data_IF_797002777389
#
_entry.id   IF_797002777389
#
_cell.length_a   1.000
_cell.length_b   1.000
_cell.length_c   1.000
_cell.angle_alpha   90.00
_cell.angle_beta   90.00
_cell.angle_gamma   90.00
#
_symmetry.space_group_name_H-M   'P 1'
#
loop_
_entity.id
_entity.type
_entity.pdbx_description
1 polymer ?
#
# COMPACT_ATOMS: atom_id res chain seq x y z
N UNK A 1 9.45 26.26 -4.23
CA UNK A 1 10.01 25.03 -5.06
C UNK A 1 10.61 23.36 -4.25
N UNK A 2 9.63 22.41 -4.08
CA UNK A 2 10.03 21.47 -3.38
C UNK A 2 10.36 20.36 -4.38
N UNK A 3 11.29 19.56 -4.46
CA UNK A 3 11.77 18.60 -5.31
C UNK A 3 11.41 16.83 -4.46
N UNK A 4 10.87 16.57 -5.58
CA UNK A 4 10.21 15.10 -5.06
C UNK A 4 11.46 14.00 -5.86
N UNK A 5 11.23 12.96 -5.49
CA UNK A 5 11.70 12.42 -6.18
C UNK A 5 10.73 11.14 -6.79
N UNK A 6 11.07 10.45 -8.25
CA UNK A 6 10.19 9.21 -8.14
C UNK A 6 10.28 7.99 -7.08
N UNK A 7 9.25 6.99 -6.86
CA UNK A 7 9.08 6.12 -6.93
C UNK A 7 10.34 5.00 -7.62
N UNK A 8 10.57 4.15 -7.32
CA UNK A 8 11.55 3.14 -7.83
C UNK A 8 11.75 2.36 -7.62
N UNK A 9 12.00 0.75 -7.98
CA UNK A 9 12.28 -0.62 -7.01
C UNK A 9 14.06 -1.19 -7.90
N UNK A 10 14.35 -0.51 -8.59
CA UNK A 10 16.04 -0.37 -9.37
C UNK A 10 17.11 -0.43 -8.17
N UNK A 11 16.97 0.15 -6.81
CA UNK A 11 17.75 0.78 -6.24
C UNK A 11 16.85 1.04 -4.72
N UNK A 12 17.63 0.06 -3.69
CA UNK A 12 17.44 0.27 -2.05
C UNK A 12 18.11 1.73 -1.45
N UNK A 13 17.37 2.73 -1.03
CA UNK A 13 18.11 3.61 -0.44
C UNK A 13 18.69 3.53 0.71
N UNK A 14 19.97 3.41 0.71
CA UNK A 14 21.01 3.87 2.10
C UNK A 14 20.72 4.88 3.13
N UNK A 15 20.30 4.50 4.62
CA UNK A 15 20.15 5.53 5.15
C UNK A 15 20.54 4.92 6.39
N UNK A 16 21.22 5.84 6.90
CA UNK A 16 22.02 5.50 8.44
C UNK A 16 21.32 6.57 9.10
N UNK A 17 20.73 6.69 10.08
CA UNK A 17 19.69 7.32 11.27
C UNK A 17 20.32 6.94 12.56
N UNK A 18 21.15 8.20 12.78
CA UNK A 18 21.39 8.08 14.39
C UNK A 18 21.21 9.07 15.27
N UNK A 19 20.63 8.70 16.95
CA UNK A 19 20.82 9.84 17.61
C UNK A 19 21.26 9.18 19.04
N UNK A 20 21.92 10.54 19.56
CA UNK A 20 22.85 10.48 20.84
C UNK A 20 21.83 10.50 22.33
N UNK A 21 22.19 9.37 22.88
CA UNK A 21 21.74 9.68 24.28
C UNK A 21 22.42 10.18 25.46
N UNK A 22 22.32 11.28 25.42
CA UNK A 22 23.37 11.47 27.31
C UNK A 22 23.46 11.18 28.36
N UNK A 23 24.26 10.59 29.19
CA UNK A 23 23.82 10.02 30.57
C UNK A 23 24.37 11.40 31.51
N UNK A 24 24.05 10.90 32.72
CA UNK A 24 24.05 11.84 33.95
C UNK A 24 25.29 12.75 33.82
N UNK A 25 26.59 12.05 33.57
CA UNK A 25 27.72 12.77 33.94
C UNK A 25 28.54 13.37 32.83
N UNK A 26 27.24 13.23 31.39
CA UNK A 26 28.28 14.29 30.14
C UNK A 26 28.42 13.39 29.04
N UNK A 27 28.37 12.26 29.37
CA UNK A 27 28.96 11.02 27.92
C UNK A 27 27.66 10.55 26.96
N UNK A 28 28.09 10.83 25.58
CA UNK A 28 27.08 10.73 24.92
C UNK A 28 27.37 9.09 24.12
N UNK A 29 25.95 8.71 23.93
CA UNK A 29 26.31 7.26 22.80
C UNK A 29 25.45 7.58 21.59
N UNK A 30 26.30 6.99 20.64
CA UNK A 30 24.57 7.05 19.56
C UNK A 30 24.28 5.76 19.21
N UNK A 31 23.17 5.88 19.23
CA UNK A 31 22.04 5.01 18.96
C UNK A 31 21.35 4.85 17.32
N UNK A 32 21.36 3.74 16.69
CA UNK A 32 21.15 3.81 15.66
C UNK A 32 19.70 3.83 15.69
N UNK A 33 18.60 4.75 15.43
CA UNK A 33 17.24 4.28 14.83
C UNK A 33 17.22 3.56 13.57
N UNK A 34 17.94 3.18 12.63
CA UNK A 34 17.55 3.08 11.54
C UNK A 34 18.74 2.80 10.74
N UNK A 35 19.26 1.51 9.98
CA UNK A 35 20.16 1.60 8.95
C UNK A 35 19.30 0.56 7.99
N UNK A 36 19.37 1.24 6.74
CA UNK A 36 19.35 0.87 5.24
C UNK A 36 20.61 0.89 4.57
N UNK A 37 21.24 -0.38 4.04
CA UNK A 37 22.15 -0.68 2.81
C UNK A 37 21.75 0.32 1.68
N UNK A 38 22.40 0.80 1.02
CA UNK A 38 21.99 0.92 -0.18
C UNK A 38 23.17 0.62 -1.42
N UNK A 39 21.86 -0.25 -2.35
CA UNK A 39 22.15 -1.47 -3.44
C UNK A 39 21.51 -1.23 -4.13
N UNK A 40 22.07 -1.63 -5.58
CA UNK A 40 21.29 -1.55 -7.00
C UNK A 40 21.12 -3.11 -7.20
N UNK A 41 19.62 -2.85 -7.30
CA UNK A 41 19.06 -4.89 -7.72
C UNK A 41 18.13 -4.58 -9.44
N UNK A 42 19.19 -4.45 -10.46
CA UNK A 42 19.09 -4.06 -12.01
C UNK A 42 18.60 -5.58 -12.23
N UNK A 43 18.77 -6.53 -11.83
CA UNK A 43 18.37 -7.75 -12.50
C UNK A 43 16.79 -8.06 -11.75
N UNK A 44 16.33 -7.71 -11.05
CA UNK A 44 14.88 -8.13 -10.08
C UNK A 44 13.89 -6.98 -10.52
N UNK A 45 14.53 -5.61 -10.32
CA UNK A 45 13.83 -4.35 -11.11
C UNK A 45 12.16 -4.37 -11.78
N UNK A 46 11.32 -3.70 -11.50
CA UNK A 46 10.24 -3.77 -12.24
C UNK A 46 10.00 -2.41 -12.82
N UNK A 47 10.61 -1.73 -12.11
CA UNK A 47 9.95 -0.07 -12.60
C UNK A 47 10.85 0.81 -13.29
N UNK A 48 11.67 -0.28 -13.99
CA UNK A 48 12.25 1.14 -15.07
C UNK A 48 11.59 0.74 -16.45
N UNK A 49 10.27 0.34 -16.74
CA UNK A 49 8.99 0.16 -17.48
C UNK A 49 8.48 1.32 -17.84
N UNK A 50 8.54 1.69 -16.31
CA UNK A 50 7.40 3.55 -16.42
C UNK A 50 8.21 4.44 -16.27
N UNK A 51 9.59 4.46 -15.45
CA UNK A 51 10.74 5.62 -16.06
C UNK A 51 11.89 4.74 -15.37
N UNK A 52 13.09 4.88 -16.30
CA UNK A 52 13.77 4.09 -16.39
C UNK A 52 15.42 5.20 -15.25
N UNK A 53 15.31 6.63 -15.54
CA UNK A 53 16.36 7.05 -15.29
C UNK A 53 17.02 7.97 -16.00
N UNK A 54 17.70 9.33 -15.67
CA UNK A 54 18.38 10.21 -16.45
C UNK A 54 19.69 9.38 -17.18
N UNK A 55 20.01 8.79 -16.04
CA UNK A 55 21.82 7.83 -16.72
C UNK A 55 21.20 6.68 -17.71
N UNK A 56 19.60 6.30 -18.14
CA UNK A 56 19.38 5.47 -18.81
C UNK A 56 19.20 6.36 -20.53
N UNK A 57 18.23 7.77 -20.16
CA UNK A 57 18.34 8.29 -21.63
C UNK A 57 20.11 9.27 -21.96
N UNK A 58 20.90 9.22 -21.26
CA UNK A 58 22.53 9.82 -21.32
C UNK A 58 22.86 8.55 -22.41
N UNK A 59 23.09 7.12 -21.52
CA UNK A 59 23.15 5.69 -22.25
C UNK A 59 22.69 5.76 -23.49
N UNK A 60 21.07 5.97 -23.35
CA UNK A 60 20.22 5.96 -25.23
C UNK A 60 20.63 6.96 -26.11
N UNK A 61 21.37 8.20 -25.96
CA UNK A 61 21.12 9.16 -26.81
C UNK A 61 23.16 8.71 -27.34
N UNK A 62 23.67 8.00 -26.48
CA UNK A 62 25.44 8.01 -26.66
C UNK A 62 25.61 6.61 -27.19
N UNK A 63 24.88 5.90 -26.81
CA UNK A 63 24.98 4.22 -27.13
C UNK A 63 24.57 4.08 -29.03
N UNK A 64 25.49 3.51 -30.19
CA UNK A 64 25.31 3.39 -31.17
C UNK A 64 24.37 2.57 -32.12
N UNK A 65 24.25 1.64 -30.71
CA UNK A 65 22.56 0.16 -30.70
C UNK A 65 21.57 0.99 -30.55
N UNK A 66 21.40 1.63 -29.92
CA UNK A 66 19.96 2.86 -30.11
C UNK A 66 19.04 3.24 -31.02
N UNK A 67 18.11 3.43 -31.16
CA UNK A 67 17.55 3.95 -32.24
C UNK A 67 17.19 5.61 -32.06
N UNK A 68 18.19 6.26 -31.38
CA UNK A 68 18.39 7.41 -30.54
C UNK A 68 19.73 7.92 -30.47
N UNK A 69 20.75 7.33 -30.71
CA UNK A 69 22.25 7.69 -30.71
C UNK A 69 22.31 9.21 -31.37
N UNK A 70 22.91 9.61 -31.21
CA UNK A 70 23.01 11.14 -31.65
C UNK A 70 21.64 12.28 -31.04
N UNK A 71 20.75 11.39 -30.86
CA UNK A 71 19.65 12.71 -30.57
C UNK A 71 19.71 13.41 -29.31
N UNK A 72 19.37 14.34 -29.43
CA UNK A 72 19.49 15.48 -28.55
C UNK A 72 17.99 15.31 -27.13
N UNK A 73 18.63 15.50 -26.15
CA UNK A 73 17.35 15.26 -25.07
C UNK A 73 16.84 16.71 -24.78
N UNK A 74 16.74 17.38 -25.38
CA UNK A 74 16.49 19.18 -25.69
C UNK A 74 15.27 19.26 -26.17
N UNK A 75 14.46 19.57 -25.61
CA UNK A 75 12.90 19.41 -26.27
C UNK A 75 12.57 20.67 -27.38
N UNK A 76 13.45 21.29 -27.48
CA UNK A 76 13.09 22.17 -28.35
C UNK A 76 14.02 21.93 -29.57
N UNK A 77 15.03 20.67 -29.60
CA UNK A 77 16.21 20.72 -30.80
C UNK A 77 15.16 19.94 -31.93
N UNK A 78 15.99 20.52 -33.18
CA UNK A 78 15.24 19.61 -34.17
C UNK A 78 15.53 17.98 -34.35
N UNK A 79 16.31 17.78 -33.49
CA UNK A 79 16.93 16.56 -33.17
C UNK A 79 16.64 16.06 -32.01
N UNK A 80 15.54 16.40 -31.17
CA UNK A 80 15.01 15.97 -30.55
C UNK A 80 14.30 14.18 -30.37
N UNK A 81 14.88 13.42 -28.73
CA UNK A 81 15.26 12.13 -29.50
C UNK A 81 14.08 11.60 -29.64
N UNK A 82 12.73 12.22 -28.71
CA UNK A 82 11.47 11.85 -28.91
C UNK A 82 10.25 12.22 -29.77
N UNK A 83 10.76 13.03 -30.67
CA UNK A 83 10.30 13.68 -32.29
C UNK A 83 9.37 12.93 -32.99
N UNK A 84 8.45 13.50 -33.32
CA UNK A 84 8.01 12.24 -34.51
C UNK A 84 7.36 10.89 -33.99
N UNK A 85 7.34 9.23 -34.36
CA UNK A 85 7.00 8.24 -34.61
C UNK A 85 7.89 7.76 -33.36
N UNK A 86 9.25 8.20 -32.94
CA UNK A 86 9.19 7.63 -31.78
C UNK A 86 9.57 7.97 -30.00
N UNK A 87 8.83 6.85 -29.39
CA UNK A 87 8.41 7.21 -27.87
C UNK A 87 9.63 6.59 -27.49
N UNK A 88 9.69 6.77 -26.14
CA UNK A 88 10.87 5.78 -24.88
C UNK A 88 10.16 5.02 -24.95
N UNK A 89 8.56 4.01 -25.03
CA UNK A 89 8.04 2.95 -25.51
C UNK A 89 8.64 2.08 -26.34
N UNK A 90 8.90 3.04 -27.75
CA UNK A 90 9.93 1.84 -28.82
C UNK A 90 10.82 2.02 -28.06
N UNK A 91 12.21 2.89 -27.80
CA UNK A 91 13.14 2.71 -27.06
C UNK A 91 13.34 1.85 -26.04
N UNK A 92 12.40 1.25 -24.84
CA UNK A 92 12.32 0.05 -24.00
C UNK A 92 11.97 -1.18 -24.60
N UNK A 93 11.58 -1.33 -26.31
CA UNK A 93 11.22 -2.68 -26.93
C UNK A 93 12.25 -2.53 -27.35
N UNK A 94 13.22 -1.88 -28.13
CA UNK A 94 13.96 -1.95 -28.71
C UNK A 94 15.18 -2.95 -28.22
N UNK A 95 15.74 -2.31 -26.74
CA UNK A 95 16.69 -2.46 -25.56
C UNK A 95 15.83 -3.92 -24.93
N UNK A 96 14.79 -4.23 -25.37
CA UNK A 96 14.26 -5.56 -24.54
C UNK A 96 13.86 -5.51 -23.08
N UNK A 97 13.96 -3.95 -22.60
CA UNK A 97 13.16 -3.97 -21.21
C UNK A 97 11.70 -4.29 -20.94
N UNK A 98 10.82 -4.08 -22.40
CA UNK A 98 9.47 -4.47 -22.57
C UNK A 98 10.12 -5.41 -23.89
N UNK A 99 8.62 -6.41 -24.07
CA UNK A 99 8.27 -7.11 -25.39
C UNK A 99 7.07 -6.49 -25.77
N UNK A 100 7.48 -6.24 -27.30
CA UNK A 100 6.40 -5.79 -28.41
C UNK A 100 4.96 -6.16 -28.28
N UNK A 101 5.05 -7.74 -28.03
CA UNK A 101 4.02 -8.50 -28.08
C UNK A 101 2.79 -8.55 -26.74
N UNK A 102 3.86 -8.17 -25.59
CA UNK A 102 3.67 -8.10 -24.15
C UNK A 102 2.79 -6.89 -23.97
N UNK A 103 3.28 -5.59 -24.38
CA UNK A 103 2.48 -4.46 -24.47
C UNK A 103 1.16 -4.39 -25.13
N UNK A 104 0.74 -5.32 -25.91
CA UNK A 104 -0.15 -5.19 -26.48
C UNK A 104 -1.48 -6.45 -25.93
N UNK A 105 -0.88 -6.77 -24.82
CA UNK A 105 -2.28 -7.99 -24.22
C UNK A 105 -1.86 -8.02 -22.92
N UNK A 106 -3.13 -9.02 -22.09
CA UNK A 106 -2.38 -8.89 -20.85
C UNK A 106 -2.54 -8.16 -19.63
N UNK A 107 -1.86 -8.01 -18.64
CA UNK A 107 -1.58 -7.10 -17.80
C UNK A 107 -0.90 -5.52 -18.32
N UNK A 108 0.14 -5.70 -19.24
CA UNK A 108 0.43 -4.83 -19.74
C UNK A 108 -0.49 -4.28 -20.71
N UNK A 109 -0.97 -5.01 -22.02
CA UNK A 109 -1.68 -4.55 -22.55
C UNK A 109 -3.04 -3.60 -21.97
N UNK A 110 -3.63 -4.43 -20.67
CA UNK A 110 -4.45 -3.22 -19.59
C UNK A 110 -3.88 -2.46 -19.20
N UNK A 111 -3.17 -1.99 -18.70
CA UNK A 111 -2.35 -1.18 -17.77
C UNK A 111 -1.81 0.13 -19.30
N UNK A 112 -1.78 0.01 -20.29
CA UNK A 112 -1.46 1.08 -21.78
C UNK A 112 -2.54 1.53 -22.25
N UNK A 113 -3.75 0.44 -21.61
CA UNK A 113 -4.97 1.53 -22.38
C UNK A 113 -6.44 1.98 -21.68
N UNK A 114 -5.47 1.75 -19.81
CA UNK A 114 -6.22 2.67 -18.48
C UNK A 114 -5.05 3.69 -18.34
N UNK A 115 -3.95 3.83 -18.81
CA UNK A 115 -3.21 4.38 -17.99
C UNK A 115 -2.43 5.15 -19.11
N UNK A 116 -1.84 4.57 -19.92
CA UNK A 116 -0.87 5.05 -21.19
C UNK A 116 0.00 4.26 -21.92
N UNK A 117 1.11 5.18 -22.55
CA UNK A 117 1.92 4.29 -23.01
C UNK A 117 3.78 4.60 -21.93
N UNK A 118 3.99 2.85 -21.58
CA UNK A 118 5.39 2.81 -21.15
C UNK A 118 6.63 3.55 -21.29
N UNK A 119 7.49 4.44 -20.68
CA UNK A 119 8.36 4.75 -20.47
C UNK A 119 7.99 6.35 -19.92
N UNK A 120 6.64 6.98 -20.13
CA UNK A 120 5.64 8.44 -19.74
C UNK A 120 5.22 8.38 -18.46
N UNK A 121 5.60 7.11 -17.68
CA UNK A 121 4.60 7.42 -16.44
C UNK A 121 5.60 7.71 -15.31
N UNK A 122 5.55 8.32 -14.15
CA UNK A 122 5.93 8.97 -13.06
C UNK A 122 5.04 8.60 -11.89
N UNK A 123 6.57 7.38 -11.27
CA UNK A 123 5.74 6.24 -10.25
C UNK A 123 6.13 7.88 -8.62
N UNK A 124 5.10 7.63 -8.57
CA UNK A 124 5.14 8.44 -6.82
C UNK A 124 5.01 8.27 -5.81
N UNK A 125 5.89 8.25 -4.47
CA UNK A 125 5.87 7.70 -2.99
C UNK A 125 4.32 8.52 -2.72
N UNK A 126 3.10 8.07 -2.19
CA UNK A 126 1.91 8.58 -1.55
C UNK A 126 2.11 8.66 0.15
N UNK A 127 2.30 9.63 0.58
CA UNK A 127 2.43 10.00 2.09
C UNK A 127 1.35 8.96 2.61
N UNK A 128 1.41 8.68 3.74
CA UNK A 128 0.46 8.74 4.67
C UNK A 128 -0.81 9.99 5.30
N UNK A 129 -1.81 10.44 5.31
CA UNK A 129 -2.40 11.19 5.28
C UNK A 129 -1.95 11.62 6.50
N UNK A 130 -2.29 12.63 7.11
CA UNK A 130 -1.69 12.95 8.21
C UNK A 130 -3.03 13.38 9.44
N UNK A 131 -4.00 12.86 8.84
CA UNK A 131 -5.17 12.41 9.40
C UNK A 131 -5.41 11.04 9.86
N UNK A 132 -5.02 10.19 8.57
CA UNK A 132 -4.90 8.96 8.85
C UNK A 132 -3.57 8.69 10.18
N UNK A 133 -2.85 9.47 10.40
CA UNK A 133 -1.63 9.15 11.23
C UNK A 133 -2.27 9.73 12.85
N UNK A 134 -2.99 11.25 12.85
CA UNK A 134 -3.94 11.38 13.64
C UNK A 134 -4.99 10.92 14.56
N UNK A 135 -6.12 10.01 13.52
CA UNK A 135 -6.54 9.02 13.82
C UNK A 135 -5.77 7.74 15.14
N UNK A 136 -5.24 7.65 14.23
CA UNK A 136 -4.32 5.99 14.92
C UNK A 136 -3.69 6.57 16.03
N UNK A 137 -3.12 7.54 16.21
CA UNK A 137 -2.34 8.07 17.59
C UNK A 137 -3.15 7.92 18.48
N UNK A 138 -4.54 9.02 18.22
CA UNK A 138 -5.29 8.83 19.01
C UNK A 138 -6.58 7.96 19.78
N UNK A 139 -6.21 7.01 18.92
CA UNK A 139 -6.84 5.71 19.51
C UNK A 139 -5.68 4.77 19.74
N UNK A 140 -4.61 4.62 19.79
CA UNK A 140 -3.34 4.59 20.85
C UNK A 140 -3.40 4.91 21.81
N UNK A 141 -3.10 6.10 21.50
CA UNK A 141 -2.98 7.24 23.18
C UNK A 141 -4.49 6.37 23.81
N UNK A 142 -5.61 6.69 23.79
CA UNK A 142 -6.71 6.26 24.60
C UNK A 142 -7.26 5.14 24.97
N UNK A 143 -5.96 3.63 24.19
CA UNK A 143 -6.07 2.96 24.70
C UNK A 143 -4.72 2.52 25.73
N UNK A 144 -3.95 3.07 25.20
CA UNK A 144 -2.79 3.05 26.64
C UNK A 144 -2.59 3.86 27.68
N UNK A 145 -3.51 4.83 28.06
CA UNK A 145 -4.42 5.84 29.11
C UNK A 145 -5.42 4.50 29.75
N UNK A 146 -6.26 4.22 29.32
CA UNK A 146 -7.02 3.49 29.77
C UNK A 146 -6.62 2.02 30.20
N UNK A 147 -5.35 1.55 29.48
CA UNK A 147 -4.94 0.33 30.31
C UNK A 147 -3.63 0.76 31.25
N UNK A 148 -2.94 1.60 31.67
CA UNK A 148 -2.61 2.39 32.40
C UNK A 148 -3.34 3.12 33.52
N UNK A 149 -4.73 3.16 33.47
CA UNK A 149 -5.56 3.53 34.59
C UNK A 149 -6.37 2.40 35.22
N UNK A 150 -6.84 1.17 34.49
CA UNK A 150 -7.53 0.44 34.72
C UNK A 150 -7.03 -0.72 34.30
N UNK A 151 -7.35 -1.77 35.47
CA UNK A 151 -6.59 -3.60 35.40
C UNK A 151 -7.66 -3.96 34.94
N UNK A 152 -8.85 -3.63 34.90
CA UNK A 152 -9.96 -4.59 34.53
C UNK A 152 -9.98 -4.20 32.69
N UNK A 153 -9.99 -2.97 32.49
CA UNK A 153 -9.77 -2.14 30.99
C UNK A 153 -8.36 -3.24 30.29
N UNK A 154 -7.37 -3.19 30.88
CA UNK A 154 -5.95 -3.79 30.78
C UNK A 154 -6.41 -5.77 30.46
N UNK A 155 -7.17 -6.25 31.30
CA UNK A 155 -7.57 -7.63 31.41
C UNK A 155 -8.39 -7.91 30.14
N UNK A 156 -9.19 -6.81 30.10
CA UNK A 156 -10.06 -6.87 28.91
C UNK A 156 -9.60 -7.23 27.43
N UNK A 157 -8.95 -5.58 27.46
CA UNK A 157 -8.21 -5.96 26.23
C UNK A 157 -7.19 -6.48 25.49
N UNK A 158 -6.66 -7.55 26.70
CA UNK A 158 -5.62 -8.45 26.20
C UNK A 158 -6.25 -9.64 25.92
N UNK A 159 -7.45 -9.88 26.13
CA UNK A 159 -8.44 -10.88 26.46
C UNK A 159 -8.88 -10.77 25.04
N UNK A 160 -9.30 -9.42 24.03
CA UNK A 160 -9.89 -9.33 22.67
C UNK A 160 -9.43 -10.77 21.61
N UNK A 161 -9.99 -11.16 20.95
CA UNK A 161 -9.77 -12.43 19.98
C UNK A 161 -9.01 -11.92 19.24
N UNK A 162 -7.84 -12.61 18.61
CA UNK A 162 -7.06 -12.21 17.45
C UNK A 162 -7.31 -13.28 16.31
N UNK A 163 -7.64 -12.72 15.21
CA UNK A 163 -8.18 -13.87 13.90
C UNK A 163 -7.29 -13.39 13.33
N UNK A 164 -6.99 -14.54 12.43
CA UNK A 164 -5.86 -15.17 11.83
C UNK A 164 -5.81 -13.87 10.65
N UNK A 165 -4.65 -14.22 9.52
CA UNK A 165 -4.38 -13.61 8.58
C UNK A 165 -5.89 -13.73 7.48
N UNK A 166 -6.26 -12.72 7.23
CA UNK A 166 -7.65 -12.68 5.82
C UNK A 166 -7.50 -12.17 4.91
N UNK A 167 -7.59 -12.56 3.54
CA UNK A 167 -7.68 -11.23 2.59
C UNK A 167 -9.42 -10.69 2.69
N UNK A 168 -8.99 -9.86 2.45
CA UNK A 168 -10.48 -8.45 2.08
C UNK A 168 -10.96 -8.25 0.64
N UNK A 169 -12.11 -8.54 -0.03
CA UNK A 169 -12.38 -8.11 -1.31
C UNK A 169 -13.24 -7.42 -1.01
N UNK A 170 -13.20 -6.17 -2.08
CA UNK A 170 -14.25 -4.99 -1.92
C UNK A 170 -16.04 -5.50 -2.26
N UNK A 171 -17.23 -5.63 -1.98
CA UNK A 171 -18.10 -6.24 -2.46
C UNK A 171 -18.19 -6.07 -3.96
N UNK A 172 -18.30 -4.45 -4.31
CA UNK A 172 -18.17 -4.71 -6.21
C UNK A 172 -17.22 -5.51 -7.39
N UNK A 173 -16.49 -6.07 -6.13
CA UNK A 173 -15.81 -7.59 -7.04
C UNK A 173 -16.47 -8.87 -6.60
N UNK A 174 -17.21 -8.90 -5.73
CA UNK A 174 -18.01 -10.19 -5.40
C UNK A 174 -19.18 -10.19 -6.05
N UNK A 175 -19.37 -10.16 -7.65
CA UNK A 175 -20.05 -10.64 -8.41
C UNK A 175 -20.21 -11.40 -9.11
N UNK A 176 -21.38 -12.10 -9.43
CA UNK A 176 -21.70 -14.03 -9.58
C UNK A 176 -20.97 -14.27 -10.99
N UNK A 177 -20.82 -13.10 -11.80
CA UNK A 177 -20.13 -13.45 -12.95
C UNK A 177 -18.22 -13.08 -12.76
N UNK A 178 -17.60 -12.95 -11.72
CA UNK A 178 -16.72 -12.81 -11.34
C UNK A 178 -15.96 -14.07 -10.13
N UNK A 179 -15.41 -15.19 -11.41
CA UNK A 179 -15.00 -16.17 -10.49
C UNK A 179 -13.26 -16.05 -10.20
N UNK A 180 -12.07 -15.45 -10.91
CA UNK A 180 -10.80 -15.37 -11.03
C UNK A 180 -10.72 -13.99 -11.09
N UNK A 181 -9.52 -13.58 -10.45
CA UNK A 181 -8.61 -12.66 -10.46
C UNK A 181 -7.27 -12.74 -11.48
N UNK A 182 -7.32 -11.71 -12.41
CA UNK A 182 -5.82 -12.34 -13.10
C UNK A 182 -5.06 -10.48 -13.35
N UNK A 183 -4.22 -10.56 -13.20
CA UNK A 183 -2.71 -9.06 -13.13
C UNK A 183 -2.13 -9.46 -11.81
N UNK A 184 -2.63 -8.19 -10.92
CA UNK A 184 -1.79 -8.46 -10.12
C UNK A 184 -0.43 -7.59 -9.86
N UNK A 185 0.95 -7.46 -9.88
CA UNK A 185 1.72 -6.10 -9.64
C UNK A 185 1.37 -5.77 -11.11
N UNK A 186 1.43 -4.38 -11.27
CA UNK A 186 0.87 -3.38 -12.69
C UNK A 186 2.46 -3.15 -13.23
N UNK A 187 3.59 -3.76 -12.68
CA UNK A 187 5.29 -3.53 -13.52
C UNK A 187 5.44 -5.20 -13.82
N UNK A 188 4.14 -6.09 -14.38
CA UNK A 188 4.26 -7.06 -14.48
C UNK A 188 3.29 -7.65 -15.68
N UNK A 189 3.19 -8.53 -16.32
CA UNK A 189 2.33 -8.86 -17.32
C UNK A 189 1.51 -9.49 -17.17
N UNK A 190 1.69 -10.27 -16.55
CA UNK A 190 0.67 -11.02 -15.56
C UNK A 190 1.15 -12.00 -14.63
N UNK A 191 0.00 -12.68 -14.25
CA UNK A 191 0.00 -14.35 -13.01
C UNK A 191 -1.40 -15.16 -13.43
N UNK A 192 -0.57 -16.09 -13.37
CA UNK A 192 -2.09 -17.16 -13.43
C UNK A 192 -2.83 -16.57 -12.75
N UNK A 193 -4.15 -17.29 -13.11
CA UNK A 193 -5.77 -16.56 -12.45
C UNK A 193 -5.60 -17.39 -11.11
N UNK A 194 -6.41 -16.65 -10.50
CA UNK A 194 -6.53 -17.73 -8.72
C UNK A 194 -8.52 -16.65 -8.45
N UNK A 195 -8.58 -18.08 -8.09
CA UNK A 195 -10.25 -17.43 -7.17
C UNK A 195 -10.28 -16.54 -6.57
N UNK A 196 -11.18 -15.50 -7.01
CA UNK A 196 -11.46 -14.38 -5.90
C UNK A 196 -11.26 -14.21 -4.94
N UNK A 197 -11.87 -15.48 -4.15
CA UNK A 197 -11.73 -15.88 -2.56
C UNK A 197 -10.35 -16.70 -2.21
N UNK A 198 -9.21 -16.51 -3.28
CA UNK A 198 -8.16 -16.36 -2.48
C UNK A 198 -7.69 -14.78 -1.83
N UNK A 199 -8.46 -13.66 -2.43
CA UNK A 199 -8.38 -12.59 -2.32
C UNK A 199 -7.31 -11.91 -3.18
N UNK A 200 -7.04 -10.44 -3.25
CA UNK A 200 -6.66 -9.71 -4.27
C UNK A 200 -5.10 -10.30 -3.70
N UNK A 201 -4.26 -9.81 -5.07
CA UNK A 201 -2.88 -10.01 -4.99
C UNK A 201 -2.37 -8.73 -4.86
N UNK A 202 -1.15 -8.66 -4.28
CA UNK A 202 -0.04 -7.23 -4.27
C UNK A 202 0.09 -6.97 -5.48
N UNK A 203 -0.49 -5.76 -5.59
CA UNK A 203 -0.77 -4.67 -6.92
C UNK A 203 0.58 -4.11 -6.98
N UNK A 204 1.62 -3.92 -6.36
CA UNK A 204 3.06 -3.38 -7.18
C UNK A 204 4.19 -3.35 -5.24
N UNK A 205 5.13 -3.75 -5.37
CA UNK A 205 6.12 -3.21 -4.57
C UNK A 205 7.50 -3.15 -4.97
N UNK A 206 8.37 -3.13 -3.82
CA UNK A 206 9.50 -3.14 -4.32
C UNK A 206 10.13 -4.40 -4.47
N UNK A 207 9.54 -5.25 -3.52
CA UNK A 207 10.18 -6.93 -3.61
C UNK A 207 9.57 -7.84 -4.20
N UNK A 208 8.51 -7.08 -4.96
CA UNK A 208 7.07 -8.03 -5.86
C UNK A 208 7.32 -8.14 -7.15
N UNK A 209 8.92 -9.67 -7.31
CA UNK A 209 8.89 -10.20 -8.72
C UNK A 209 7.78 -10.51 -9.27
N UNK A 210 7.69 -10.64 -10.40
CA UNK A 210 6.53 -10.61 -11.52
C UNK A 210 6.49 -12.67 -11.82
N UNK A 211 5.26 -13.00 -11.43
CA UNK A 211 4.93 -14.18 -11.12
C UNK A 211 5.26 -14.64 -9.88
N UNK A 212 5.62 -13.63 -9.03
CA UNK A 212 5.09 -14.26 -7.53
C UNK A 212 3.70 -14.56 -7.11
N UNK A 213 3.72 -15.03 -6.14
CA UNK A 213 2.33 -15.34 -5.64
C UNK A 213 1.95 -14.98 -4.31
N UNK A 214 2.38 -13.46 -4.20
CA UNK A 214 2.40 -12.70 -3.21
C UNK A 214 0.60 -12.13 -2.80
N UNK A 215 0.26 -12.22 -1.79
CA UNK A 215 -1.38 -12.00 -1.58
C UNK A 215 -1.31 -10.37 -0.85
N UNK A 216 -2.29 -9.38 -0.64
CA UNK A 216 -2.69 -8.60 0.12
C UNK A 216 -3.45 -9.29 1.25
N UNK A 217 -3.24 -9.50 2.91
CA UNK A 217 -3.54 -9.95 3.37
C UNK A 217 -3.71 -8.93 4.38
N UNK A 218 -4.89 -8.52 5.66
CA UNK A 218 -4.91 -8.33 6.89
C UNK A 218 -4.43 -9.19 7.80
N UNK A 219 -3.80 -8.53 9.07
CA UNK A 219 -3.35 -9.69 10.29
C UNK A 219 -4.18 -8.70 11.17
N UNK A 220 -5.32 -9.11 12.20
CA UNK A 220 -5.80 -7.95 13.13
C UNK A 220 -5.16 -8.24 14.40
N UNK A 221 -4.47 -7.38 14.78
CA UNK A 221 -4.40 -6.96 15.91
C UNK A 221 -5.19 -6.45 16.84
N UNK A 222 -5.42 -6.43 17.99
CA UNK A 222 -6.69 -5.90 19.21
C UNK A 222 -6.55 -4.31 18.92
N UNK A 223 -5.68 -3.66 18.79
CA UNK A 223 -5.67 -2.11 18.22
C UNK A 223 -6.57 -1.92 16.73
N UNK A 224 -5.71 -2.68 15.76
CA UNK A 224 -6.59 -3.09 14.86
C UNK A 224 -7.75 -3.51 14.69
N UNK A 225 -8.20 -4.39 15.13
CA UNK A 225 -9.92 -4.07 15.13
C UNK A 225 -10.62 -3.54 15.93
N UNK A 226 -9.97 -3.03 17.20
CA UNK A 226 -10.58 -1.41 17.74
C UNK A 226 -10.85 -0.52 16.68
N UNK A 227 -9.36 -0.18 15.88
CA UNK A 227 -9.90 0.98 14.76
C UNK A 227 -10.21 0.71 13.36
N UNK A 228 -10.38 -0.75 13.36
CA UNK A 228 -11.79 -1.23 12.12
C UNK A 228 -12.92 -0.81 12.46
N UNK A 229 -13.32 -0.79 13.54
CA UNK A 229 -14.71 -0.50 14.32
C UNK A 229 -15.15 0.04 14.45
N UNK A 230 -14.12 1.40 14.95
CA UNK A 230 -13.96 2.36 15.00
C UNK A 230 -14.51 3.60 13.96
N UNK A 231 -13.70 2.94 13.05
CA UNK A 231 -13.35 3.86 11.39
C UNK A 231 -14.61 3.41 10.52
N UNK A 232 -14.99 2.19 10.55
CA UNK A 232 -16.24 1.97 10.03
C UNK A 232 -17.53 1.89 10.84
N UNK A 233 -17.46 2.66 11.88
CA UNK A 233 -18.89 3.20 12.82
C UNK A 233 -19.63 2.05 13.00
N UNK A 234 -19.08 0.75 13.57
CA UNK A 234 -19.87 -0.59 13.57
C UNK A 234 -20.06 -0.51 15.50
N UNK A 235 -19.57 0.39 16.03
CA UNK A 235 -20.52 0.34 17.85
C UNK A 235 -21.85 1.37 17.14
N UNK A 236 -22.53 1.43 16.85
CA UNK A 236 -23.76 1.27 16.23
C UNK A 236 -24.81 -0.05 15.95
N UNK A 237 -26.00 -0.19 16.16
CA UNK A 237 -26.98 -1.40 15.84
C UNK A 237 -26.57 -1.34 14.73
N UNK A 238 -25.70 -2.78 14.23
CA UNK A 238 -25.69 -3.42 13.05
C UNK A 238 -26.58 -4.34 12.97
N UNK A 239 -27.61 -4.44 11.63
CA UNK A 239 -27.85 -5.47 11.41
C UNK A 239 -27.54 -6.96 11.17
N UNK A 240 -28.28 -7.98 11.38
CA UNK A 240 -27.35 -9.08 11.35
C UNK A 240 -26.80 -9.39 9.53
N UNK A 241 -28.07 -8.66 8.29
CA UNK A 241 -27.91 -8.56 6.67
C UNK A 241 -26.81 -7.90 6.63
N UNK A 242 -26.17 -6.79 8.03
CA UNK A 242 -25.12 -5.73 7.46
C UNK A 242 -24.23 -6.60 7.92
N UNK A 243 -24.20 -7.30 8.78
CA UNK A 243 -22.97 -8.01 8.82
C UNK A 243 -22.53 -9.18 8.20
N UNK A 244 -23.68 -10.15 7.48
CA UNK A 244 -23.45 -10.48 7.25
C UNK A 244 -22.50 -10.64 5.51
N UNK A 245 -22.96 -8.86 5.10
CA UNK A 245 -22.59 -8.26 4.07
C UNK A 245 -21.01 -8.05 4.23
N UNK A 246 -20.76 -7.43 5.62
CA UNK A 246 -19.20 -6.66 6.12
C UNK A 246 -18.80 -8.20 5.59
N UNK A 247 -18.86 -9.14 6.67
CA UNK A 247 -18.02 -10.29 6.66
C UNK A 247 -17.98 -11.25 5.85
N UNK A 248 -18.90 -11.44 4.25
CA UNK A 248 -18.83 -12.01 3.11
C UNK A 248 -17.61 -11.48 2.37
N UNK A 249 -16.63 -9.84 3.14
CA UNK A 249 -15.97 -9.35 1.83
C UNK A 249 -14.75 -9.58 2.85
N UNK A 250 -14.21 -10.83 4.39
CA UNK A 250 -13.75 -11.20 4.87
C UNK A 250 -13.48 -12.40 4.28
N UNK A 251 -12.20 -13.04 3.46
CA UNK A 251 -11.86 -14.42 2.60
C UNK A 251 -10.98 -14.95 3.91
N UNK A 252 -11.12 -16.24 3.58
CA UNK A 252 -10.65 -16.98 4.34
C UNK A 252 -11.06 -17.36 6.13
N UNK A 253 -12.20 -16.11 6.35
CA UNK A 253 -12.56 -16.17 7.55
C UNK A 253 -14.13 -16.70 7.75
N UNK A 254 -14.67 -17.43 8.94
CA UNK A 254 -16.00 -18.03 8.65
C UNK A 254 -16.51 -16.19 8.95
N UNK A 255 -18.24 -16.78 8.58
CA UNK A 255 -18.95 -16.11 8.85
C UNK A 255 -18.79 -15.68 10.54
N UNK A 256 -19.09 -16.80 11.63
CA UNK A 256 -18.75 -17.02 12.97
C UNK A 256 -17.49 -16.21 13.40
N UNK A 257 -16.82 -16.23 12.78
CA UNK A 257 -15.46 -15.86 13.30
C UNK A 257 -15.23 -14.19 12.72
N UNK A 258 -16.16 -13.87 11.92
CA UNK A 258 -16.30 -12.39 11.35
C UNK A 258 -16.55 -11.76 12.54
N UNK A 259 -17.99 -12.36 12.15
CA UNK A 259 -19.05 -11.50 13.28
C UNK A 259 -18.89 -11.41 14.50
N UNK A 260 -18.46 -12.63 15.10
CA UNK A 260 -18.03 -12.38 16.65
C UNK A 260 -16.69 -12.19 17.47
N UNK A 261 -15.24 -12.50 16.71
CA UNK A 261 -14.16 -11.98 16.99
C UNK A 261 -13.56 -11.01 16.31
N UNK A 262 -13.65 -10.22 14.97
CA UNK A 262 -13.05 -9.72 14.15
C UNK A 262 -13.92 -8.41 14.35
N UNK A 263 -15.17 -8.25 14.13
CA UNK A 263 -16.17 -7.11 14.26
C UNK A 263 -17.04 -7.20 15.91
N UNK A 264 -17.41 -7.84 16.13
CA UNK A 264 -18.64 -8.25 17.60
C UNK A 264 -17.77 -7.76 18.92
N UNK A 265 -16.40 -8.49 19.48
CA UNK A 265 -15.92 -8.56 20.46
C UNK A 265 -15.37 -7.04 20.36
N UNK A 266 -14.76 -6.92 19.98
CA UNK A 266 -14.42 -5.29 19.74
C UNK A 266 -14.88 -4.03 19.60
N UNK A 267 -16.35 -3.88 18.61
CA UNK A 267 -17.19 -3.57 18.99
C UNK A 267 -17.89 -3.29 20.42
N UNK A 268 -18.32 -4.84 21.22
CA UNK A 268 -18.67 -4.88 22.71
C UNK A 268 -17.92 -4.51 23.64
N UNK A 269 -16.95 -4.44 23.34
CA UNK A 269 -15.50 -3.53 24.27
C UNK A 269 -15.55 -2.24 24.00
N UNK A 270 -15.86 -1.64 23.01
CA UNK A 270 -16.03 -0.40 22.86
C UNK A 270 -17.32 0.39 23.34
N UNK A 271 -18.35 -0.44 23.52
CA UNK A 271 -19.94 -0.24 23.60
C UNK A 271 -19.87 -0.28 25.30
N UNK A 272 -18.56 -1.07 26.13
CA UNK A 272 -18.97 -1.12 26.91
C UNK A 272 -18.82 0.23 28.50
N UNK A 273 -20.03 0.94 28.46
CA UNK A 273 -19.53 1.55 29.49
C UNK A 273 -19.06 1.94 31.43
N UNK A 274 -18.64 0.76 31.49
CA UNK A 274 -17.63 0.10 32.39
C UNK A 274 -15.98 0.34 32.55
N UNK A 275 -16.38 0.22 31.38
CA UNK A 275 -14.64 0.16 30.57
C UNK A 275 -14.30 1.58 30.07
N UNK A 276 -15.80 2.18 29.34
CA UNK A 276 -15.20 3.69 28.78
C UNK A 276 -16.36 4.63 29.49
N UNK A 277 -16.79 5.22 30.89
CA UNK A 277 -17.25 5.54 31.61
C UNK A 277 -17.57 7.08 30.40
N UNK A 278 -16.57 7.81 30.34
CA UNK A 278 -16.84 8.99 29.09
C UNK A 278 -17.57 8.69 27.89
N UNK A 279 -18.79 9.23 27.61
CA UNK A 279 -19.51 8.64 26.26
C UNK A 279 -19.06 9.37 25.29
N UNK A 280 -18.18 10.73 25.59
CA UNK A 280 -17.70 11.64 24.22
C UNK A 280 -16.63 10.68 23.54
N UNK A 281 -15.88 9.93 24.52
CA UNK A 281 -14.31 9.42 23.57
C UNK A 281 -14.72 8.99 22.47
N UNK A 282 -15.71 7.82 22.57
CA UNK A 282 -15.96 6.98 21.19
C UNK A 282 -16.43 8.09 19.74
N UNK A 283 -17.38 8.99 19.71
CA UNK A 283 -18.08 9.79 19.27
C UNK A 283 -16.77 10.41 18.48
N UNK A 284 -15.65 11.02 18.68
CA UNK A 284 -14.50 12.00 19.21
C UNK A 284 -13.77 11.38 18.00
N UNK A 285 -13.43 9.96 18.54
CA UNK A 285 -12.29 8.66 17.91
C UNK A 285 -12.73 8.10 16.36
N UNK A 286 -14.36 8.41 16.26
CA UNK A 286 -14.56 8.42 15.27
C UNK A 286 -15.35 9.31 14.18
N UNK A 287 -15.19 10.87 14.70
CA UNK A 287 -14.69 11.86 14.18
C UNK A 287 -13.30 12.21 12.98
N UNK A 288 -12.48 11.82 14.15
CA UNK A 288 -10.89 11.64 13.17
C UNK A 288 -10.87 10.47 12.20
N UNK A 289 -11.63 9.47 12.78
CA UNK A 289 -11.46 8.43 11.69
C UNK A 289 -12.48 8.92 10.35
N UNK A 290 -13.77 9.50 10.08
CA UNK A 290 -14.26 10.29 9.03
C UNK A 290 -13.31 11.12 8.10
N UNK A 291 -12.35 12.07 8.91
CA UNK A 291 -11.70 12.77 8.31
C UNK A 291 -10.31 12.21 7.51
N UNK A 292 -9.82 10.82 8.51
CA UNK A 292 -8.92 10.33 7.39
C UNK A 292 -9.70 9.20 6.79
N UNK A 293 -10.50 8.94 6.49
CA UNK A 293 -11.49 7.93 5.67
C UNK A 293 -11.43 9.33 4.57
N UNK A 294 -11.89 10.49 4.53
CA UNK A 294 -11.87 11.16 3.48
C UNK A 294 -11.02 11.66 3.28
N UNK A 295 -9.54 11.73 3.34
CA UNK A 295 -8.39 12.22 2.88
C UNK A 295 -7.88 10.96 1.91
N UNK A 296 -8.15 9.62 2.59
CA UNK A 296 -7.54 8.31 2.23
C UNK A 296 -7.91 8.36 0.63
N UNK A 297 -9.47 8.76 0.62
CA UNK A 297 -10.54 8.80 -0.70
C UNK A 297 -9.90 9.73 -1.48
N UNK A 298 -9.21 10.83 -1.17
CA UNK A 298 -8.89 11.93 -2.03
C UNK A 298 -7.66 11.70 -2.76
N UNK A 299 -6.54 10.55 -1.91
CA UNK A 299 -5.42 10.06 -2.90
C UNK A 299 -5.58 9.47 -4.21
N UNK A 300 -6.55 9.25 -4.33
CA UNK A 300 -6.41 8.71 -5.81
C UNK A 300 -8.00 8.20 -5.96
#
# INVERSE_FOLDING_TARGET
TNFTTDWQNYKSIGIIDTFSIQNAFGFQYPLTLKHTNGTFTMSSQTSMKMYWGFASDLWAITSPTTSIYGASLIRSSPTFAYSGATTLENVLVQNGTLSASLIKQGGFGAFRASIGPFGSVDLKRVAVPQSLFKYYAQVKDMVATMRGQSSEFSKQYLALPRVNTFGYVPASWLRSDVKYLVGGNLLCNGKSASSIKSGPTLLTGATSTCGSALGEVFSSTALGSLMGVLGANLTRNVTTTEMSTICSQALSLSLTMCSTSLVGAPSQFLLNTTLLPDQTVIPKLQAFAQIAQQDVYQLG
#
